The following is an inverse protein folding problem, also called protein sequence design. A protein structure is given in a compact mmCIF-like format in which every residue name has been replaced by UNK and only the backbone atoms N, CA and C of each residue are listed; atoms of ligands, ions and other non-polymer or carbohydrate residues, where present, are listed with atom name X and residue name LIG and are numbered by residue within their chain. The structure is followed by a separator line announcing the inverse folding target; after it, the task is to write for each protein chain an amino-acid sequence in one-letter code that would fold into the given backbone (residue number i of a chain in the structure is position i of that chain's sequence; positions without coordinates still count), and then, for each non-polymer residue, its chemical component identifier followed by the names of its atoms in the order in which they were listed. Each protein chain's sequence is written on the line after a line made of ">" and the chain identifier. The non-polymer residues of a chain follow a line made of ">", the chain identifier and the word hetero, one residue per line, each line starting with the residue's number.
data_IF_288063809198
#
_entry.id   IF_288063809198
#
_cell.length_a   1.000
_cell.length_b   1.000
_cell.length_c   1.000
_cell.angle_alpha   90.00
_cell.angle_beta   90.00
_cell.angle_gamma   90.00
#
_symmetry.space_group_name_H-M   'P 1'
#
loop_
_entity.id
_entity.type
_entity.pdbx_description
1 polymer ?
#
# COMPACT_ATOMS: atom_id res chain seq x y z
N UNK A 1 87.11 -26.38 41.90
CA UNK A 1 86.79 -26.84 43.33
C UNK A 1 85.45 -26.65 43.80
N UNK A 2 84.88 -27.52 43.21
CA UNK A 2 84.32 -28.84 44.77
C UNK A 2 83.17 -28.79 45.28
N UNK A 3 82.49 -29.77 44.93
CA UNK A 3 81.53 -30.84 45.58
C UNK A 3 79.55 -29.89 46.03
N UNK A 4 79.09 -30.46 45.44
CA UNK A 4 78.15 -32.00 45.59
C UNK A 4 77.55 -32.06 47.07
N UNK A 5 76.41 -31.68 47.33
CA UNK A 5 75.70 -33.54 47.08
C UNK A 5 74.01 -32.51 47.60
N UNK A 6 73.26 -33.56 47.31
CA UNK A 6 71.73 -34.53 47.39
C UNK A 6 71.65 -35.19 48.63
N UNK A 7 70.62 -35.19 49.01
CA UNK A 7 69.25 -35.49 49.26
C UNK A 7 68.34 -35.06 50.56
N UNK A 8 67.09 -35.17 50.07
CA UNK A 8 65.87 -35.87 51.09
C UNK A 8 64.73 -35.22 51.40
N UNK A 9 63.99 -35.98 50.79
CA UNK A 9 62.39 -36.45 50.70
C UNK A 9 61.74 -35.55 51.99
N UNK A 10 60.59 -35.76 52.01
CA UNK A 10 59.49 -35.43 53.17
C UNK A 10 58.05 -35.13 53.10
N UNK A 11 57.22 -35.64 52.17
CA UNK A 11 55.96 -36.40 52.40
C UNK A 11 54.66 -35.25 52.24
N UNK A 12 54.40 -35.86 52.14
CA UNK A 12 52.40 -34.58 51.79
C UNK A 12 51.96 -34.73 52.71
N UNK A 13 51.33 -32.99 52.19
CA UNK A 13 49.83 -32.96 52.97
C UNK A 13 48.56 -32.05 52.28
N UNK A 14 48.05 -33.37 51.52
CA UNK A 14 47.26 -32.51 51.04
C UNK A 14 45.95 -32.27 52.10
N UNK A 15 45.94 -30.22 51.79
CA UNK A 15 44.49 -29.98 52.50
C UNK A 15 43.78 -29.86 51.55
N UNK A 16 42.71 -30.30 51.14
CA UNK A 16 41.61 -29.88 49.98
C UNK A 16 41.07 -29.19 50.63
N UNK A 17 41.16 -27.73 49.81
CA UNK A 17 40.24 -26.87 49.50
C UNK A 17 39.15 -26.84 48.80
N UNK A 18 38.06 -27.20 49.40
CA UNK A 18 36.40 -26.99 48.64
C UNK A 18 36.11 -26.03 48.26
N UNK A 19 36.12 -25.36 47.00
CA UNK A 19 35.59 -23.99 46.48
C UNK A 19 34.20 -24.44 46.74
N UNK A 20 33.65 -23.97 47.70
CA UNK A 20 31.94 -23.97 47.43
C UNK A 20 31.63 -23.21 46.57
N UNK A 21 31.08 -23.29 44.88
CA UNK A 21 30.86 -22.40 44.23
C UNK A 21 29.48 -22.06 44.36
N UNK A 22 29.37 -20.69 45.01
CA UNK A 22 27.33 -20.20 45.13
C UNK A 22 27.22 -19.95 44.14
N UNK A 23 26.77 -20.76 43.46
CA UNK A 23 26.26 -19.82 41.82
C UNK A 23 25.04 -18.61 41.89
N UNK A 24 26.14 -17.57 42.29
CA UNK A 24 24.87 -16.41 42.41
C UNK A 24 24.58 -16.58 40.30
N UNK A 25 22.92 -16.39 40.08
CA UNK A 25 22.46 -16.01 38.97
C UNK A 25 23.16 -14.87 38.44
N UNK A 26 23.57 -14.86 37.21
CA UNK A 26 24.21 -13.96 36.46
C UNK A 26 22.57 -13.03 36.06
N UNK A 27 22.20 -12.33 36.69
CA UNK A 27 21.14 -11.53 36.14
C UNK A 27 21.78 -10.84 34.96
N UNK A 28 21.26 -11.14 33.68
CA UNK A 28 22.10 -10.75 32.32
C UNK A 28 20.88 -9.70 32.22
N UNK A 29 21.41 -8.51 32.65
CA UNK A 29 20.18 -7.03 32.47
C UNK A 29 20.88 -6.77 31.05
N UNK A 30 20.02 -7.60 30.07
CA UNK A 30 19.28 -7.09 28.44
C UNK A 30 19.52 -5.30 28.52
N UNK A 31 20.44 -5.27 28.05
CA UNK A 31 20.55 -3.66 27.24
C UNK A 31 19.36 -3.37 26.60
N UNK A 32 19.56 -2.34 26.50
CA UNK A 32 17.82 -1.16 26.16
C UNK A 32 17.71 -2.39 24.72
N UNK A 33 16.81 -2.94 24.51
CA UNK A 33 16.46 -3.50 23.53
C UNK A 33 16.77 -2.46 21.77
N UNK A 34 17.31 -2.75 21.32
CA UNK A 34 17.64 -1.63 19.72
C UNK A 34 16.31 -2.28 19.40
N UNK A 35 15.89 -1.13 18.97
CA UNK A 35 15.12 -0.62 18.01
C UNK A 35 14.71 -2.12 16.68
N UNK A 36 13.83 -2.57 16.34
CA UNK A 36 13.57 -3.26 15.54
C UNK A 36 14.54 -2.61 13.92
N UNK A 37 15.74 -2.85 13.35
CA UNK A 37 15.83 -2.10 12.02
C UNK A 37 15.16 -1.99 10.94
N UNK A 38 13.61 -2.07 11.14
CA UNK A 38 12.43 -1.82 9.99
C UNK A 38 11.12 -1.84 11.40
N UNK A 39 10.57 -0.95 10.63
CA UNK A 39 8.81 -0.34 10.67
C UNK A 39 7.81 -0.91 9.73
N UNK A 40 6.81 -1.35 10.10
CA UNK A 40 5.55 -1.34 9.41
C UNK A 40 4.38 -0.78 9.90
N UNK A 41 3.36 0.07 9.04
CA UNK A 41 2.57 0.61 9.97
C UNK A 41 1.49 0.40 8.15
N UNK A 42 0.15 -0.34 8.78
CA UNK A 42 -0.60 -0.75 7.81
C UNK A 42 -2.13 -0.01 8.43
N UNK A 43 -3.34 -0.37 7.62
CA UNK A 43 -4.11 -0.06 8.03
C UNK A 43 -5.08 -1.58 8.75
N UNK A 44 -4.01 -2.65 8.19
CA UNK A 44 -5.11 -3.85 8.86
C UNK A 44 -3.63 -4.70 9.66
N UNK A 45 -3.83 -5.52 11.24
CA UNK A 45 -2.66 -5.88 11.86
C UNK A 45 -1.98 -7.22 11.02
N UNK A 46 -2.81 -7.71 10.06
CA UNK A 46 -2.41 -8.83 9.16
C UNK A 46 -1.52 -8.24 8.06
N UNK A 47 -2.02 -7.61 7.73
CA UNK A 47 -0.72 -6.81 6.52
C UNK A 47 0.45 -6.25 7.27
N UNK A 48 0.16 -5.56 8.39
CA UNK A 48 1.39 -5.05 8.85
C UNK A 48 2.03 -6.44 9.53
N UNK A 49 1.82 -7.58 10.29
CA UNK A 49 2.32 -8.87 10.00
C UNK A 49 3.31 -9.28 9.08
N UNK A 50 2.05 -9.01 7.90
CA UNK A 50 2.81 -9.73 6.21
C UNK A 50 4.49 -9.13 5.99
N UNK A 51 4.11 -7.74 6.13
CA UNK A 51 5.38 -6.51 5.93
C UNK A 51 6.43 -6.97 6.98
N UNK A 52 6.21 -6.91 8.37
CA UNK A 52 7.13 -7.13 8.93
C UNK A 52 7.79 -8.57 8.86
N UNK A 53 6.82 -10.07 8.58
CA UNK A 53 7.45 -11.10 8.27
C UNK A 53 8.68 -10.99 7.02
N UNK A 54 8.17 -10.70 6.06
CA UNK A 54 9.13 -10.69 4.55
C UNK A 54 10.13 -9.28 5.28
N UNK A 55 10.80 -7.96 6.00
CA UNK A 55 11.67 -7.54 6.42
C UNK A 55 12.53 -8.51 7.69
N UNK A 56 11.67 -9.86 8.49
CA UNK A 56 12.80 -10.55 9.26
C UNK A 56 13.40 -11.58 8.06
N UNK A 57 12.51 -12.08 6.69
CA UNK A 57 13.10 -12.63 5.90
C UNK A 57 14.34 -12.37 5.18
N UNK A 58 14.67 -11.06 5.87
CA UNK A 58 16.01 -10.36 4.97
C UNK A 58 15.72 -9.09 3.38
N UNK A 59 14.31 -9.34 3.22
CA UNK A 59 13.65 -8.21 2.85
C UNK A 59 13.93 -7.08 3.04
N UNK A 60 13.93 -5.95 2.03
CA UNK A 60 13.79 -4.34 2.11
C UNK A 60 12.35 -3.89 2.10
N UNK A 61 12.55 -2.39 2.13
CA UNK A 61 11.11 -1.72 2.93
C UNK A 61 9.92 -1.98 1.35
N UNK A 62 10.99 -2.32 0.30
CA UNK A 62 10.60 -2.30 -1.05
C UNK A 62 9.25 -3.66 -0.94
N UNK A 63 9.95 -5.04 -0.96
CA UNK A 63 9.74 -6.23 -0.81
C UNK A 63 8.42 -6.03 0.60
N UNK A 64 8.52 -5.45 1.73
CA UNK A 64 7.70 -5.04 2.20
C UNK A 64 6.71 -4.16 2.04
N UNK A 65 6.62 -3.76 1.51
CA UNK A 65 5.20 -2.72 0.56
C UNK A 65 4.78 -3.63 -0.58
N UNK A 66 5.17 -4.56 -1.35
CA UNK A 66 4.71 -5.45 -2.07
C UNK A 66 3.67 -6.86 -0.69
N UNK A 67 4.39 -6.96 0.00
CA UNK A 67 3.79 -7.94 0.82
C UNK A 67 2.86 -7.01 1.44
N UNK A 68 2.80 -6.03 2.42
CA UNK A 68 1.77 -5.53 2.63
C UNK A 68 0.61 -4.98 1.72
N UNK A 69 0.68 -4.54 0.51
CA UNK A 69 -0.16 -3.94 -0.42
C UNK A 69 -0.79 -4.95 -1.05
N UNK A 70 -0.07 -6.49 -1.12
CA UNK A 70 -0.92 -7.89 -1.59
C UNK A 70 -1.69 -8.42 -0.14
N UNK A 71 -1.40 -7.97 1.01
CA UNK A 71 -1.97 -8.56 1.66
C UNK A 71 -3.28 -7.81 2.30
N UNK A 72 -3.29 -6.28 2.30
CA UNK A 72 -4.38 -5.69 2.03
C UNK A 72 -5.62 -6.21 1.29
N UNK A 73 -4.77 -6.06 -0.01
CA UNK A 73 -5.80 -6.44 -1.01
C UNK A 73 -6.71 -7.89 -1.11
N UNK A 74 -6.00 -8.64 -0.01
CA UNK A 74 -6.61 -9.92 0.96
C UNK A 74 -7.72 -9.60 1.82
N UNK A 75 -7.42 -8.54 3.20
CA UNK A 75 -7.86 -8.61 4.47
C UNK A 75 -8.54 -6.92 4.39
N UNK A 76 -8.39 -6.39 3.21
CA UNK A 76 -9.01 -4.94 3.06
C UNK A 76 -9.71 -4.98 2.00
N UNK A 77 -10.67 -5.69 1.58
CA UNK A 77 -11.54 -6.09 -0.09
C UNK A 77 -12.28 -5.10 -0.47
N UNK A 78 -12.40 -3.99 0.97
CA UNK A 78 -13.26 -2.51 0.77
C UNK A 78 -12.73 -1.29 0.53
N UNK A 79 -11.12 -1.42 0.99
CA UNK A 79 -10.65 -0.60 0.47
C UNK A 79 -9.00 -0.67 -0.47
N UNK A 80 -8.79 -1.65 -0.40
CA UNK A 80 -7.43 -2.74 -1.58
C UNK A 80 -7.81 -3.67 -2.12
N UNK A 81 -7.23 -3.83 -3.25
CA UNK A 81 -7.09 -4.77 -4.32
C UNK A 81 -6.51 -5.06 -5.52
N UNK A 82 -6.21 -6.22 -5.70
CA UNK A 82 -5.70 -6.45 -7.39
C UNK A 82 -6.61 -6.05 -8.76
N UNK A 83 -7.95 -5.82 -8.00
CA UNK A 83 -8.75 -5.58 -9.66
C UNK A 83 -8.66 -3.89 -9.36
N UNK A 84 -7.81 -3.32 -8.55
CA UNK A 84 -7.39 -1.55 -8.89
C UNK A 84 -6.19 -1.12 -8.83
N UNK A 85 -5.64 0.05 -7.86
CA UNK A 85 -4.44 -0.03 -8.52
C UNK A 85 -3.80 1.28 -7.14
N UNK A 86 -2.95 2.03 -7.63
CA UNK A 86 -2.32 3.00 -6.31
C UNK A 86 -1.05 3.73 -7.00
N UNK A 87 -0.82 4.44 -6.27
CA UNK A 87 0.73 5.32 -5.85
C UNK A 87 1.34 4.53 -5.07
N UNK A 88 2.80 4.53 -5.17
CA UNK A 88 3.94 4.30 -4.19
C UNK A 88 4.91 5.23 -4.63
N UNK A 89 5.00 6.35 -3.15
CA UNK A 89 5.88 7.26 -2.67
C UNK A 89 7.08 6.36 -2.38
N UNK A 90 8.48 6.26 -2.75
CA UNK A 90 9.94 5.87 -2.40
C UNK A 90 10.73 6.41 -1.96
N UNK A 91 11.31 6.33 -0.85
CA UNK A 91 12.55 6.76 -0.55
C UNK A 91 13.99 5.91 -0.62
N UNK A 92 14.47 6.09 -2.12
CA UNK A 92 15.87 5.40 -1.42
C UNK A 92 16.89 5.84 -0.93
N UNK A 93 17.73 5.19 0.01
CA UNK A 93 18.35 5.56 0.82
C UNK A 93 19.40 5.48 0.57
N UNK A 94 19.83 4.88 -0.77
CA UNK A 94 21.35 4.91 -1.22
C UNK A 94 21.45 6.04 -2.00
N UNK A 95 20.69 6.42 -2.57
CA UNK A 95 21.29 7.63 -3.26
C UNK A 95 20.56 8.82 -2.90
N UNK A 96 19.45 8.83 -1.96
CA UNK A 96 18.37 9.99 -1.71
C UNK A 96 17.34 10.06 -2.20
N UNK A 97 17.35 9.42 -3.81
CA UNK A 97 16.14 9.47 -4.66
C UNK A 97 14.97 9.05 -4.26
N UNK A 98 13.55 9.60 -4.56
CA UNK A 98 12.58 9.89 -4.57
C UNK A 98 11.86 9.79 -5.75
N UNK A 99 10.94 8.64 -6.05
CA UNK A 99 10.31 8.19 -7.05
C UNK A 99 9.19 7.53 -6.78
N UNK A 100 7.84 8.37 -7.56
CA UNK A 100 6.67 7.87 -7.24
C UNK A 100 6.23 6.63 -8.41
N UNK A 101 5.36 5.45 -7.80
CA UNK A 101 5.06 4.60 -9.11
C UNK A 101 3.83 5.01 -9.36
N UNK A 102 3.29 5.14 -10.29
CA UNK A 102 1.57 5.42 -10.60
C UNK A 102 1.43 4.07 -11.31
N UNK A 103 0.79 3.28 -10.44
CA UNK A 103 0.08 2.22 -10.89
C UNK A 103 -1.36 2.22 -10.85
N UNK A 104 -2.07 3.56 -11.31
CA UNK A 104 -3.61 3.61 -11.13
C UNK A 104 -4.01 3.10 -12.35
N UNK A 105 -5.24 3.09 -11.77
CA UNK A 105 -6.32 1.78 -12.99
C UNK A 105 -6.33 3.05 -14.27
N UNK A 106 -6.44 2.18 -15.32
CA UNK A 106 -6.76 3.05 -16.99
C UNK A 106 -8.11 2.67 -16.99
N UNK A 107 -8.69 3.71 -18.11
CA UNK A 107 -9.62 3.87 -18.24
C UNK A 107 -9.74 2.35 -19.55
N UNK A 108 -10.19 1.57 -19.81
CA UNK A 108 -10.47 0.91 -21.57
C UNK A 108 -10.51 1.34 -22.20
N UNK A 109 -9.86 0.96 -23.53
CA UNK A 109 -9.48 1.65 -24.71
C UNK A 109 -10.89 1.97 -25.53
N UNK A 110 -11.80 0.95 -25.57
CA UNK A 110 -13.20 1.44 -25.64
C UNK A 110 -14.19 2.55 -24.77
N UNK A 111 -13.54 3.07 -23.92
CA UNK A 111 -14.15 3.93 -22.95
C UNK A 111 -14.48 5.22 -23.99
N UNK A 112 -15.46 6.22 -23.53
CA UNK A 112 -16.29 6.88 -24.59
C UNK A 112 -16.28 8.70 -23.53
N UNK A 113 -16.50 9.07 -23.77
CA UNK A 113 -16.84 10.42 -22.96
C UNK A 113 -18.11 10.52 -22.53
N UNK A 114 -19.38 9.94 -23.24
CA UNK A 114 -20.50 10.19 -22.50
C UNK A 114 -21.40 8.19 -22.53
N UNK A 115 -19.64 7.57 -21.88
CA UNK A 115 -20.13 6.01 -21.59
C UNK A 115 -20.90 5.92 -20.12
N UNK A 116 -21.33 6.82 -19.24
CA UNK A 116 -22.26 6.83 -18.23
C UNK A 116 -23.32 7.42 -18.75
N UNK A 117 -24.02 8.34 -19.76
CA UNK A 117 -24.85 9.07 -20.09
C UNK A 117 -25.85 8.24 -20.84
N UNK A 118 -27.45 8.93 -20.82
CA UNK A 118 -28.64 7.75 -21.47
C UNK A 118 -28.35 8.56 -22.89
N UNK A 119 -29.61 8.29 -23.60
CA UNK A 119 -29.72 8.82 -24.74
C UNK A 119 -30.26 10.32 -24.94
N UNK A 120 -30.39 11.03 -23.87
CA UNK A 120 -31.12 12.24 -23.54
C UNK A 120 -29.58 13.13 -23.39
N UNK A 121 -28.47 12.66 -23.23
CA UNK A 121 -27.12 12.96 -22.46
C UNK A 121 -26.89 13.44 -20.92
N UNK A 122 -28.25 12.62 -20.23
CA UNK A 122 -28.33 13.17 -18.84
C UNK A 122 -27.18 11.45 -18.25
N UNK A 123 -26.65 11.95 -17.14
CA UNK A 123 -25.72 10.88 -15.94
C UNK A 123 -27.06 9.93 -15.97
N UNK A 124 -26.41 8.79 -16.35
CA UNK A 124 -27.24 7.23 -15.25
C UNK A 124 -26.89 7.47 -13.84
N UNK A 125 -27.73 7.43 -12.76
CA UNK A 125 -27.22 7.03 -11.64
C UNK A 125 -26.58 6.03 -11.37
N UNK A 126 -25.23 5.93 -10.32
CA UNK A 126 -24.36 4.62 -9.99
C UNK A 126 -23.71 3.86 -11.38
N UNK A 127 -24.08 4.20 -12.39
CA UNK A 127 -23.45 3.99 -13.83
C UNK A 127 -21.96 3.50 -13.47
N UNK A 128 -21.30 4.87 -13.27
CA UNK A 128 -20.48 4.97 -13.16
C UNK A 128 -19.18 4.78 -11.73
N UNK A 129 -20.11 3.90 -10.77
CA UNK A 129 -19.74 3.29 -9.42
C UNK A 129 -19.96 2.12 -9.33
N UNK A 130 -20.93 1.14 -10.14
CA UNK A 130 -21.30 0.21 -9.32
C UNK A 130 -21.30 -0.70 -10.67
N UNK A 131 -21.09 -1.84 -10.89
CA UNK A 131 -20.71 -2.68 -11.43
C UNK A 131 -19.57 -2.92 -12.39
N UNK A 132 -20.06 -3.76 -13.70
CA UNK A 132 -18.58 -4.20 -14.83
C UNK A 132 -18.11 -2.95 -15.70
N UNK A 133 -19.03 -1.81 -15.85
CA UNK A 133 -19.07 -0.84 -16.70
C UNK A 133 -18.30 0.12 -16.25
N UNK A 134 -18.65 0.05 -14.88
CA UNK A 134 -17.45 1.48 -14.04
C UNK A 134 -15.76 0.95 -13.75
N UNK A 135 -15.68 -0.62 -14.06
CA UNK A 135 -14.76 -1.17 -14.01
C UNK A 135 -13.42 -0.66 -14.86
N UNK A 136 -12.22 -0.23 -14.13
CA UNK A 136 -11.12 0.33 -14.84
C UNK A 136 -9.72 -0.93 -14.65
N UNK A 137 -8.92 -0.97 -16.04
CA UNK A 137 -8.11 -1.93 -16.17
C UNK A 137 -7.07 -1.78 -14.58
N UNK A 138 -6.84 -2.90 -14.38
CA UNK A 138 -5.96 -3.14 -12.61
C UNK A 138 -4.83 -2.54 -13.09
N UNK A 139 -4.11 -1.69 -12.03
CA UNK A 139 -2.69 -1.15 -12.11
C UNK A 139 -1.74 -2.11 -10.94
N UNK A 140 -2.68 -2.46 -9.85
CA UNK A 140 -1.77 -2.67 -8.37
C UNK A 140 -1.08 -4.14 -8.71
N UNK A 141 -1.35 -5.41 -9.60
CA UNK A 141 -0.68 -6.59 -10.21
C UNK A 141 1.04 -6.13 -10.73
N UNK A 142 0.79 -4.95 -11.20
CA UNK A 142 2.08 -4.55 -12.85
C UNK A 142 2.91 -3.30 -11.92
N UNK A 143 2.22 -2.62 -10.61
CA UNK A 143 2.48 -1.72 -9.59
C UNK A 143 3.84 -3.09 -8.48
N UNK A 144 2.96 -4.13 -7.97
CA UNK A 144 3.71 -4.82 -6.88
C UNK A 144 4.86 -5.63 -7.91
N UNK A 145 4.66 -6.24 -9.19
CA UNK A 145 5.74 -6.98 -10.20
C UNK A 145 6.91 -6.22 -9.88
N UNK A 146 6.62 -4.73 -10.55
CA UNK A 146 7.80 -3.43 -10.76
C UNK A 146 8.59 -3.23 -9.38
N UNK A 147 7.93 -3.08 -8.57
CA UNK A 147 8.83 -2.59 -7.20
C UNK A 147 9.67 -4.05 -6.94
N UNK A 148 8.61 -5.29 -6.97
CA UNK A 148 9.81 -6.43 -6.41
C UNK A 148 10.79 -6.67 -7.02
N UNK A 149 10.70 -6.54 -8.61
CA UNK A 149 11.82 -6.77 -10.03
C UNK A 149 12.82 -5.75 -9.77
N UNK A 150 12.68 -4.71 -9.42
CA UNK A 150 13.42 -2.76 -10.04
C UNK A 150 13.64 -2.66 -7.95
N UNK A 151 12.85 -2.73 -7.10
CA UNK A 151 13.43 -2.15 -5.98
C UNK A 151 14.20 -3.31 -4.99
N UNK A 152 13.39 -4.44 -4.62
CA UNK A 152 13.46 -5.39 -4.11
C UNK A 152 14.81 -5.91 -3.78
N UNK A 153 14.32 -6.69 -3.01
CA UNK A 153 16.35 -7.64 -2.69
C UNK A 153 15.55 -9.79 -2.64
N UNK A 154 14.09 -9.54 -2.46
CA UNK A 154 13.83 -10.77 -2.61
C UNK A 154 12.85 -11.03 -3.69
N UNK A 155 12.87 -12.67 -4.05
CA UNK A 155 12.12 -12.95 -5.41
C UNK A 155 10.63 -12.25 -5.23
N UNK A 156 9.59 -11.98 -6.26
CA UNK A 156 8.50 -11.95 -5.76
C UNK A 156 7.24 -12.65 -5.20
N UNK A 157 7.89 -14.21 -5.53
CA UNK A 157 7.19 -15.10 -4.73
C UNK A 157 7.47 -15.13 -3.51
N UNK A 158 8.37 -14.65 -2.50
CA UNK A 158 8.58 -14.44 -1.06
C UNK A 158 7.93 -13.26 -0.70
N UNK A 159 7.73 -12.45 -1.34
CA UNK A 159 6.84 -11.08 -0.76
C UNK A 159 5.35 -11.44 -1.10
N UNK A 160 4.89 -12.04 -1.72
CA UNK A 160 3.74 -12.48 -2.22
C UNK A 160 2.91 -13.62 -1.22
N UNK A 161 3.95 -14.56 -0.47
CA UNK A 161 3.78 -15.90 -0.07
C UNK A 161 3.07 -15.46 1.30
N UNK A 162 2.75 -14.39 2.20
CA UNK A 162 2.10 -13.69 3.06
C UNK A 162 0.60 -13.89 2.91
N UNK A 163 0.68 -13.07 1.53
CA UNK A 163 -1.10 -12.83 0.68
C UNK A 163 -1.60 -13.97 0.62
N UNK A 164 -1.13 -14.80 -0.13
CA UNK A 164 -1.70 -16.02 -0.85
C UNK A 164 -2.21 -17.16 0.18
N UNK A 165 -1.20 -17.17 1.50
CA UNK A 165 -1.96 -17.97 2.86
C UNK A 165 -3.04 -17.15 3.23
N UNK A 166 -2.55 -16.02 3.66
CA UNK A 166 -4.30 -14.84 4.23
C UNK A 166 -5.42 -15.73 3.09
N UNK A 167 -5.30 -15.50 2.05
CA UNK A 167 -6.02 -15.60 0.84
C UNK A 167 -6.80 -17.11 0.95
N UNK A 168 -6.30 -18.25 1.01
CA UNK A 168 -6.06 -19.85 0.85
C UNK A 168 -6.80 -20.34 2.73
N UNK A 169 -6.31 -19.67 4.04
CA UNK A 169 -6.89 -19.73 5.30
C UNK A 169 -7.89 -19.16 5.64
N UNK A 170 -8.22 -17.45 5.07
CA UNK A 170 -9.04 -16.42 5.26
C UNK A 170 -8.38 -15.68 6.44
N UNK A 171 -9.42 -14.32 6.76
CA UNK A 171 -9.28 -13.91 7.38
C UNK A 171 -10.36 -13.14 8.05
N UNK A 172 -10.49 -13.30 9.66
CA UNK A 172 -11.36 -12.96 10.43
C UNK A 172 -12.33 -11.70 10.24
N UNK A 173 -13.62 -11.61 10.54
CA UNK A 173 -14.63 -10.70 9.90
C UNK A 173 -14.72 -9.48 11.39
N UNK A 174 -13.94 -8.12 11.00
CA UNK A 174 -14.23 -7.38 12.34
C UNK A 174 -15.50 -6.22 11.92
N UNK A 175 -15.25 -5.46 13.23
CA UNK A 175 -16.56 -4.38 13.58
C UNK A 175 -16.20 -3.57 11.74
N UNK A 176 -15.18 -2.94 11.32
CA UNK A 176 -14.66 -2.32 10.32
C UNK A 176 -15.16 -3.00 9.29
N UNK A 177 -14.70 -4.20 9.08
CA UNK A 177 -15.27 -4.92 7.38
C UNK A 177 -16.97 -5.35 7.42
N UNK A 178 -17.23 -5.33 8.70
CA UNK A 178 -18.98 -5.10 8.70
C UNK A 178 -19.59 -3.92 8.32
N UNK A 179 -18.94 -2.73 9.00
CA UNK A 179 -19.66 -1.79 8.70
C UNK A 179 -19.69 -1.57 7.16
N UNK A 180 -18.21 -1.32 6.65
CA UNK A 180 -18.28 -1.14 5.24
C UNK A 180 -18.80 -2.26 4.04
N UNK A 181 -18.79 -3.62 4.49
CA UNK A 181 -19.46 -4.40 4.27
C UNK A 181 -21.11 -3.82 3.90
N UNK A 182 -21.95 -3.79 5.13
CA UNK A 182 -22.80 -2.59 5.30
C UNK A 182 -23.23 -1.59 4.01
N UNK A 183 -22.74 -1.00 3.91
CA UNK A 183 -22.70 -0.26 2.98
C UNK A 183 -22.52 -0.33 1.81
N UNK A 184 -22.38 -1.63 1.18
CA UNK A 184 -22.24 -2.24 0.29
C UNK A 184 -23.17 -3.33 -0.47
N UNK A 185 -23.72 -3.73 1.37
CA UNK A 185 -24.57 -4.96 0.88
C UNK A 185 -25.37 -5.16 -0.33
N UNK A 186 -26.11 -4.18 -0.50
CA UNK A 186 -27.23 -4.44 -1.56
C UNK A 186 -26.69 -4.33 -2.79
N UNK A 187 -25.49 -3.57 -3.13
CA UNK A 187 -24.42 -3.85 -4.76
C UNK A 187 -23.82 -5.16 -4.53
N UNK A 188 -22.93 -5.73 -3.32
CA UNK A 188 -23.01 -7.29 -3.61
C UNK A 188 -23.99 -8.23 -4.00
N UNK A 189 -24.92 -8.34 -3.37
CA UNK A 189 -26.40 -8.93 -3.29
C UNK A 189 -26.60 -8.98 -4.75
N UNK A 190 -26.70 -7.82 -5.67
CA UNK A 190 -26.22 -8.25 -7.04
C UNK A 190 -25.46 -9.08 -8.31
N UNK A 191 -24.73 -8.89 -7.58
CA UNK A 191 -23.67 -9.94 -8.15
C UNK A 191 -22.88 -11.42 -7.85
N UNK A 192 -23.74 -12.27 -8.27
CA UNK A 192 -23.32 -13.84 -7.48
C UNK A 192 -21.75 -13.90 -6.84
N UNK A 193 -20.90 -13.78 -7.70
CA UNK A 193 -19.47 -13.54 -7.11
C UNK A 193 -19.06 -13.02 -6.01
N UNK A 194 -19.70 -11.64 -5.89
CA UNK A 194 -19.32 -11.08 -4.76
C UNK A 194 -19.86 -11.20 -3.46
N UNK A 195 -21.32 -11.83 -4.05
CA UNK A 195 -22.36 -12.61 -2.55
C UNK A 195 -21.53 -13.46 -2.24
N UNK A 196 -21.44 -14.90 -2.55
CA UNK A 196 -20.85 -15.40 -2.36
C UNK A 196 -19.24 -15.65 -1.37
N UNK A 197 -18.56 -14.73 -1.87
CA UNK A 197 -17.72 -14.15 -1.21
C UNK A 197 -17.45 -13.30 0.33
N UNK A 198 -18.10 -12.74 -0.14
CA UNK A 198 -18.47 -11.26 0.77
C UNK A 198 -19.56 -11.77 1.63
N UNK A 199 -20.51 -12.00 1.75
CA UNK A 199 -21.54 -12.28 2.70
C UNK A 199 -22.11 -14.02 2.50
N UNK A 200 -22.94 -14.22 3.72
CA UNK A 200 -23.11 -15.48 4.12
C UNK A 200 -24.76 -15.20 4.19
N UNK A 201 -25.54 -16.33 2.96
CA UNK A 201 -26.60 -16.12 3.06
C UNK A 201 -27.31 -14.69 2.62
N UNK A 202 -26.51 -14.36 1.76
CA UNK A 202 -26.88 -12.18 1.43
C UNK A 202 -26.64 -11.20 2.45
N UNK A 203 -26.47 -11.62 3.64
CA UNK A 203 -26.30 -11.17 4.64
C UNK A 203 -25.22 -10.70 5.32
N UNK A 204 -24.93 -9.30 5.94
CA UNK A 204 -23.06 -9.09 6.35
C UNK A 204 -22.58 -9.91 7.55
N UNK A 205 -21.74 -11.03 6.84
CA UNK A 205 -21.03 -12.07 8.52
C UNK A 205 -20.82 -11.51 9.23
N UNK A 206 -21.47 -12.85 10.78
CA UNK A 206 -21.49 -12.32 12.05
C UNK A 206 -20.11 -12.04 11.79
N UNK A 207 -19.16 -11.32 13.28
CA UNK A 207 -18.24 -11.04 13.90
C UNK A 207 -17.31 -12.13 14.04
N UNK A 208 -16.05 -12.56 13.61
CA UNK A 208 -15.40 -13.70 14.05
C UNK A 208 -16.00 -14.53 12.90
N UNK A 209 -16.42 -14.47 12.55
CA UNK A 209 -16.18 -15.30 11.16
C UNK A 209 -15.74 -15.35 9.64
N UNK A 210 -15.38 -15.91 9.59
CA UNK A 210 -13.71 -16.09 8.64
C UNK A 210 -14.09 -16.03 6.98
N UNK A 211 -14.06 -15.06 6.24
CA UNK A 211 -13.94 -15.05 4.62
C UNK A 211 -12.35 -15.72 3.65
N UNK A 212 -12.87 -16.15 2.94
CA UNK A 212 -12.18 -17.30 2.08
C UNK A 212 -12.06 -16.30 0.77
N UNK A 213 -10.84 -16.66 0.34
CA UNK A 213 -10.77 -16.19 -1.36
C UNK A 213 -9.75 -16.89 -1.91
N UNK A 214 -10.06 -18.48 -2.29
CA UNK A 214 -9.50 -19.44 -2.78
C UNK A 214 -8.44 -18.95 -4.53
N UNK A 215 -9.81 -18.18 -5.39
CA UNK A 215 -9.41 -17.76 -6.77
C UNK A 215 -8.21 -16.41 -6.40
N UNK A 216 -8.70 -15.88 -5.43
CA UNK A 216 -7.58 -14.73 -5.60
C UNK A 216 -6.06 -15.51 -4.86
N UNK A 217 -6.33 -16.46 -4.65
CA UNK A 217 -4.83 -16.84 -3.86
C UNK A 217 -4.68 -18.01 -5.35
N UNK A 218 -5.23 -18.25 -5.88
CA UNK A 218 -4.50 -18.92 -6.99
C UNK A 218 -4.44 -17.38 -8.44
N UNK A 219 -4.52 -16.80 -8.32
CA UNK A 219 -4.27 -15.27 -9.21
C UNK A 219 -3.36 -14.84 -8.52
N UNK A 220 -2.83 -14.78 -7.14
CA UNK A 220 -1.60 -14.41 -6.33
C UNK A 220 -0.76 -15.26 -6.67
N UNK A 221 -0.69 -16.53 -7.19
CA UNK A 221 0.44 -17.48 -7.08
C UNK A 221 0.75 -17.67 -8.65
N UNK A 222 -0.26 -16.98 -9.27
CA UNK A 222 -0.12 -17.04 -10.80
C UNK A 222 1.01 -15.66 -11.23
N UNK A 223 0.54 -14.92 -10.35
CA UNK A 223 1.44 -13.57 -10.32
C UNK A 223 2.87 -13.42 -9.78
N UNK A 224 3.22 -14.52 -8.91
CA UNK A 224 4.31 -14.95 -7.83
C UNK A 224 5.29 -15.84 -8.89
N UNK A 225 3.97 -16.64 -9.67
CA UNK A 225 5.30 -17.32 -10.74
C UNK A 225 5.92 -16.67 -12.19
N UNK A 226 4.84 -15.71 -12.90
CA UNK A 226 4.80 -15.47 -13.94
C UNK A 226 5.20 -14.02 -13.99
N UNK A 227 5.20 -13.00 -12.73
CA UNK A 227 5.26 -11.75 -12.95
C UNK A 227 3.95 -10.75 -13.24
N UNK A 228 4.12 -9.73 -14.35
CA UNK A 228 3.22 -9.45 -14.82
C UNK A 228 2.19 -10.46 -15.81
N UNK A 229 2.68 -11.30 -16.50
CA UNK A 229 1.99 -12.28 -17.64
C UNK A 229 1.29 -13.22 -16.55
N UNK A 230 1.18 -13.64 -15.54
CA UNK A 230 0.44 -14.35 -14.67
C UNK A 230 -1.11 -13.57 -14.10
N UNK A 231 -0.76 -11.92 -14.29
CA UNK A 231 -2.29 -11.48 -13.87
C UNK A 231 -2.46 -10.75 -15.77
N UNK A 232 -1.99 -10.70 -16.62
CA UNK A 232 -2.19 -9.63 -17.58
C UNK A 232 -2.23 -10.40 -19.12
N UNK A 233 -1.90 -11.44 -19.26
CA UNK A 233 -2.29 -12.61 -20.37
C UNK A 233 -2.75 -13.53 -19.20
N UNK A 234 -2.83 -14.44 -20.97
CA UNK A 234 -3.41 -15.95 -20.25
C UNK A 234 -4.52 -16.10 -19.68
N UNK A 235 -4.80 -17.35 -18.51
CA UNK A 235 -6.05 -17.68 -18.11
C UNK A 235 -6.64 -16.94 -17.30
N UNK A 236 -5.59 -16.12 -16.29
CA UNK A 236 -6.46 -15.17 -15.65
C UNK A 236 -6.99 -13.87 -16.51
N UNK A 237 -6.00 -13.59 -17.34
CA UNK A 237 -6.75 -12.01 -17.85
C UNK A 237 -7.79 -12.59 -18.95
N UNK A 238 -8.13 -13.70 -20.03
CA UNK A 238 -9.11 -14.27 -20.30
C UNK A 238 -10.23 -13.97 -19.63
N UNK A 239 -10.00 -14.80 -17.99
CA UNK A 239 -11.38 -14.82 -17.22
C UNK A 239 -12.02 -13.72 -16.67
N UNK A 240 -10.88 -12.75 -16.73
CA UNK A 240 -11.25 -11.22 -15.83
C UNK A 240 -12.27 -10.56 -17.29
N UNK A 241 -11.41 -10.82 -18.39
CA UNK A 241 -12.40 -10.29 -19.53
C UNK A 241 -13.41 -10.83 -19.64
N UNK A 242 -13.79 -12.14 -19.00
CA UNK A 242 -14.70 -12.83 -20.00
C UNK A 242 -16.10 -12.39 -19.00
N UNK A 243 -15.56 -12.81 -17.62
CA UNK A 243 -16.42 -12.17 -16.22
C UNK A 243 -17.00 -10.85 -16.60
N UNK A 244 -16.07 -9.18 -16.76
CA UNK A 244 -16.41 -8.31 -16.88
C UNK A 244 -17.42 -7.97 -18.27
N UNK A 245 -17.16 -8.56 -19.41
CA UNK A 245 -18.09 -8.37 -19.82
C UNK A 245 -19.34 -8.83 -20.51
N UNK A 246 -19.56 -10.32 -18.91
CA UNK A 246 -20.91 -10.86 -19.01
C UNK A 246 -21.66 -10.26 -18.07
N UNK A 247 -21.18 -9.33 -17.54
CA UNK A 247 -22.05 -8.47 -16.51
C UNK A 247 -21.82 -6.83 -17.17
N UNK A 248 -21.89 -6.81 -18.61
CA UNK A 248 -21.56 -5.16 -19.56
C UNK A 248 -20.37 -4.93 -19.18
N UNK A 249 -19.47 -4.90 -18.90
CA UNK A 249 -18.65 -4.27 -19.21
C UNK A 249 -17.85 -4.36 -20.48
N UNK A 250 -16.75 -3.55 -20.65
CA UNK A 250 -16.18 -3.20 -22.16
C UNK A 250 -14.73 -3.66 -22.16
N UNK A 251 -14.18 -4.17 -21.64
CA UNK A 251 -12.66 -4.81 -21.34
C UNK A 251 -12.43 -5.69 -22.74
N UNK A 252 -11.18 -5.54 -22.83
CA UNK A 252 -10.78 -6.66 -24.01
C UNK A 252 -9.07 -7.02 -23.57
N UNK A 253 -8.95 -8.23 -24.13
CA UNK A 253 -7.26 -8.61 -23.75
C UNK A 253 -6.01 -7.78 -24.49
N UNK A 254 -6.93 -7.07 -24.96
CA UNK A 254 -5.81 -5.69 -25.77
C UNK A 254 -5.54 -4.86 -24.22
N UNK A 255 -6.84 -4.29 -23.98
CA UNK A 255 -6.67 -3.23 -22.43
C UNK A 255 -5.85 -4.29 -21.65
N UNK A 256 -5.99 -5.24 -21.11
CA UNK A 256 -4.91 -5.55 -20.46
C UNK A 256 -3.43 -5.82 -20.61
N UNK A 257 -3.15 -6.45 -21.61
CA UNK A 257 -2.01 -6.46 -22.44
C UNK A 257 -1.12 -5.08 -22.62
N UNK A 258 -1.74 -3.86 -23.23
CA UNK A 258 -1.12 -2.64 -23.22
C UNK A 258 -0.90 -1.78 -21.92
N UNK A 259 -1.57 -2.54 -20.57
CA UNK A 259 -1.10 -1.78 -19.32
C UNK A 259 0.64 -2.07 -18.84
N UNK A 260 0.68 -0.71 -18.33
CA UNK A 260 1.86 -0.23 -17.86
C UNK A 260 1.90 0.94 -16.88
N UNK A 261 2.23 0.29 -16.07
CA UNK A 261 3.09 1.62 -14.93
C UNK A 261 4.06 2.57 -15.55
N UNK A 262 3.93 4.14 -14.74
CA UNK A 262 4.71 4.62 -14.88
C UNK A 262 5.55 5.10 -13.66
N UNK A 263 6.84 5.20 -13.75
CA UNK A 263 7.36 6.28 -12.68
C UNK A 263 7.58 7.63 -12.75
N UNK A 264 7.16 8.39 -12.03
CA UNK A 264 7.06 9.90 -11.86
C UNK A 264 7.83 10.63 -10.61
N UNK A 265 8.01 11.50 -11.10
CA UNK A 265 9.14 12.59 -10.15
C UNK A 265 7.87 13.11 -9.16
N UNK A 266 7.92 13.26 -8.22
CA UNK A 266 6.97 12.93 -6.78
C UNK A 266 7.09 14.90 -6.55
N UNK A 267 5.93 15.36 -6.36
CA UNK A 267 5.92 16.76 -6.07
C UNK A 267 6.21 17.02 -5.18
N UNK A 268 7.49 18.15 -4.38
CA UNK A 268 8.06 18.72 -3.68
C UNK A 268 8.23 19.99 -3.64
N UNK A 269 7.79 20.14 -2.38
CA UNK A 269 7.57 21.93 -2.31
C UNK A 269 8.22 22.05 -0.42
N UNK A 270 8.46 23.40 0.16
CA UNK A 270 8.97 23.37 0.98
C UNK A 270 7.82 24.23 1.81
N UNK A 271 7.90 23.64 3.21
CA UNK A 271 6.85 24.34 4.05
C UNK A 271 7.63 24.73 5.39
N UNK A 272 7.42 25.78 5.69
CA UNK A 272 8.41 26.51 6.75
C UNK A 272 9.78 25.73 7.14
N UNK A 273 10.06 25.18 7.88
CA UNK A 273 11.38 24.27 7.95
C UNK A 273 11.36 22.82 7.53
N UNK A 274 10.24 22.42 6.77
CA UNK A 274 9.57 21.34 6.49
C UNK A 274 10.30 20.97 4.75
N UNK A 275 11.08 20.03 4.10
CA UNK A 275 10.84 19.80 2.91
C UNK A 275 9.60 18.57 2.61
N UNK A 276 8.34 18.93 1.96
CA UNK A 276 7.01 17.78 1.43
C UNK A 276 7.67 17.37 0.60
N UNK A 277 7.07 16.19 0.34
CA UNK A 277 7.19 15.03 -0.65
C UNK A 277 6.14 14.03 -0.50
N UNK A 278 5.29 14.35 -1.62
CA UNK A 278 3.82 14.26 -2.34
C UNK A 278 4.12 13.51 -3.73
N UNK A 279 2.53 12.84 -3.86
CA UNK A 279 2.50 12.29 -4.71
C UNK A 279 2.35 12.91 -6.13
N UNK A 280 2.69 12.96 -7.28
CA UNK A 280 2.40 13.99 -8.51
C UNK A 280 1.45 13.44 -9.20
N UNK A 281 0.77 14.57 -10.37
CA UNK A 281 -0.70 14.23 -11.09
C UNK A 281 0.09 12.81 -12.05
N UNK A 282 -1.46 11.75 -12.04
CA UNK A 282 -2.57 12.36 -11.92
C UNK A 282 -3.29 12.52 -10.07
N UNK A 283 -2.57 12.37 -9.49
CA UNK A 283 -2.78 12.42 -8.13
C UNK A 283 -3.12 14.26 -8.02
N UNK A 284 -4.28 14.63 -7.16
CA UNK A 284 -4.16 15.90 -6.87
C UNK A 284 -4.08 16.13 -5.58
N UNK A 285 -3.17 14.89 -4.93
CA UNK A 285 -3.35 15.51 -3.25
C UNK A 285 -1.53 16.31 -3.29
N UNK A 286 -0.43 16.22 -4.00
CA UNK A 286 0.50 16.93 -3.59
C UNK A 286 0.15 17.79 -4.20
N UNK A 287 -0.13 17.98 -5.04
CA UNK A 287 -0.18 20.17 -5.86
C UNK A 287 -1.38 20.85 -4.63
N UNK A 288 -2.61 19.85 -3.84
CA UNK A 288 -3.45 20.73 -3.50
C UNK A 288 -2.59 21.11 -1.91
N UNK A 289 -1.91 19.80 -1.50
CA UNK A 289 -1.07 20.07 -0.13
C UNK A 289 -0.14 20.91 -0.60
N UNK A 290 0.48 21.43 -1.79
CA UNK A 290 1.27 22.53 -1.70
C UNK A 290 0.45 23.84 -1.32
N UNK A 291 0.15 23.93 -2.22
CA UNK A 291 -1.04 24.99 -2.19
C UNK A 291 -1.80 25.73 -1.16
N UNK A 292 -2.46 24.90 -0.34
CA UNK A 292 -3.10 24.53 0.81
C UNK A 292 -1.72 25.19 1.96
N UNK A 293 -0.44 24.58 2.05
CA UNK A 293 0.27 24.89 2.85
C UNK A 293 1.14 26.21 2.97
N UNK A 294 0.92 26.42 1.73
CA UNK A 294 1.71 28.09 0.99
C UNK A 294 0.99 28.84 1.53
N UNK A 295 -0.67 28.96 1.16
CA UNK A 295 -1.50 29.85 1.88
C UNK A 295 -1.39 29.51 3.54
N UNK A 296 -1.15 28.64 3.96
CA UNK A 296 -1.56 28.78 5.61
C UNK A 296 -0.10 29.26 5.89
N UNK A 297 0.71 29.18 5.42
CA UNK A 297 2.01 29.83 5.67
C UNK A 297 2.06 31.01 6.22
N UNK A 298 1.36 31.98 5.47
CA UNK A 298 1.25 33.35 5.50
C UNK A 298 0.27 33.64 7.11
N UNK A 299 0.06 32.57 7.93
CA UNK A 299 -0.79 32.52 9.18
C UNK A 299 -0.27 32.50 10.46
N UNK A 300 -0.39 32.79 11.22
CA UNK A 300 0.25 32.27 12.46
C UNK A 300 -1.12 31.73 13.19
N UNK A 301 -1.23 30.00 12.53
CA UNK A 301 -2.37 29.31 13.41
C UNK A 301 -2.34 29.30 14.94
N UNK A 302 -1.31 29.33 15.84
CA UNK A 302 -1.41 29.29 16.89
C UNK A 302 -1.82 30.21 17.44
N UNK A 303 -2.10 31.85 17.06
CA UNK A 303 -2.91 32.75 17.54
C UNK A 303 -4.18 32.62 17.23
N UNK A 304 -4.39 31.95 16.55
CA UNK A 304 -6.06 32.22 15.43
C UNK A 304 -7.20 31.27 16.96
N UNK A 305 -8.03 31.52 17.28
CA UNK A 305 -9.22 30.37 17.73
C UNK A 305 -9.37 29.48 16.88
N UNK A 306 -10.34 28.25 17.52
CA UNK A 306 -10.64 27.50 16.67
C UNK A 306 -11.65 28.01 15.58
N UNK A 307 -12.52 28.61 15.92
CA UNK A 307 -13.10 28.98 14.52
C UNK A 307 -12.59 29.93 13.41
N UNK A 308 -11.28 31.11 14.02
CA UNK A 308 -10.04 31.10 13.06
C UNK A 308 -9.50 30.72 12.16
N UNK A 309 -8.76 29.38 12.92
CA UNK A 309 -8.53 28.59 12.49
C UNK A 309 -9.17 27.55 11.17
N UNK A 310 -10.40 27.32 11.88
CA UNK A 310 -11.46 26.54 10.82
C UNK A 310 -11.21 27.24 9.12
N UNK A 311 -11.84 28.33 9.73
CA UNK A 311 -11.97 29.51 8.51
C UNK A 311 -10.79 29.69 7.62
N UNK A 312 -9.75 29.63 8.03
CA UNK A 312 -8.43 29.90 7.33
C UNK A 312 -8.20 28.66 6.64
N UNK A 313 -8.25 27.10 7.12
CA UNK A 313 -7.62 26.23 6.91
C UNK A 313 -8.86 25.89 5.75
N UNK A 314 -10.34 26.18 5.52
CA UNK A 314 -11.20 26.38 5.04
C UNK A 314 -11.25 27.00 3.33
N UNK A 315 -10.95 28.25 3.74
CA UNK A 315 -10.44 28.95 3.12
C UNK A 315 -9.27 28.64 1.52
N UNK A 316 -8.26 27.97 2.61
CA UNK A 316 -7.58 27.22 1.89
C UNK A 316 -7.51 26.29 0.83
N UNK A 317 -8.43 25.48 1.52
CA UNK A 317 -9.09 24.05 0.64
C UNK A 317 -9.83 24.70 -0.45
N UNK A 318 -10.88 25.33 -0.38
CA UNK A 318 -11.39 25.93 -1.03
C UNK A 318 -10.51 26.46 -2.74
N UNK A 319 -9.75 27.23 -2.32
CA UNK A 319 -8.76 27.54 -3.36
C UNK A 319 -8.41 26.36 -3.81
N UNK A 320 -7.26 25.52 -3.15
CA UNK A 320 -7.15 24.21 -3.92
C UNK A 320 -7.82 23.30 -4.68
N UNK A 321 -9.06 23.31 -4.07
CA UNK A 321 -10.16 22.76 -4.93
C UNK A 321 -10.65 23.17 -6.00
N UNK A 322 -10.64 24.91 -6.38
CA UNK A 322 -11.13 25.18 -7.30
C UNK A 322 -9.79 25.42 -8.76
N UNK A 323 -8.76 24.94 -8.04
CA UNK A 323 -7.47 24.93 -9.25
C UNK A 323 -7.58 23.10 -9.52
N UNK A 324 -7.80 22.47 -8.39
CA UNK A 324 -7.94 21.07 -8.43
C UNK A 324 -8.72 21.20 -9.96
N UNK A 325 -10.11 21.35 -10.01
CA UNK A 325 -10.72 21.13 -10.70
C UNK A 325 -10.73 21.95 -12.08
N UNK A 326 -10.12 23.38 -12.23
CA UNK A 326 -9.91 23.88 -13.38
C UNK A 326 -8.31 23.13 -13.96
N UNK A 327 -6.99 22.71 -13.02
CA UNK A 327 -6.16 23.08 -13.90
C UNK A 327 -5.65 21.06 -13.87
N UNK A 328 -6.14 20.76 -12.97
CA UNK A 328 -5.82 18.92 -12.74
C UNK A 328 -6.21 18.14 -13.13
N UNK A 329 -6.11 17.11 -14.33
CA UNK A 329 -6.15 15.96 -14.96
C UNK A 329 -4.78 15.28 -15.14
N UNK A 330 -4.84 13.86 -16.09
CA UNK A 330 -3.94 12.87 -16.15
C UNK A 330 -2.98 13.64 -17.27
N UNK A 331 -1.90 13.76 -16.28
CA UNK A 331 -0.51 14.17 -17.01
C UNK A 331 -0.25 13.65 -19.01
N UNK A 332 -0.46 12.74 -18.72
CA UNK A 332 -0.05 11.68 -20.01
C UNK A 332 -0.72 12.27 -21.14
N UNK A 333 -2.15 12.87 -20.57
CA UNK A 333 -3.50 13.26 -21.50
C UNK A 333 -3.41 15.21 -21.72
N UNK A 334 -3.31 15.54 -21.00
CA UNK A 334 -3.08 16.87 -20.28
C UNK A 334 -2.11 17.92 -20.04
N UNK A 335 -2.13 19.27 -20.56
CA UNK A 335 -0.93 20.07 -19.75
C UNK A 335 -1.29 20.33 -18.73
N UNK A 336 -0.94 19.80 -17.56
CA UNK A 336 -1.06 19.97 -16.37
C UNK A 336 0.09 21.26 -15.48
N UNK A 337 0.07 22.56 -15.66
CA UNK A 337 0.54 23.50 -15.36
C UNK A 337 1.19 23.92 -13.46
N UNK A 338 1.98 22.42 -13.42
CA UNK A 338 2.07 22.12 -12.38
C UNK A 338 2.71 22.87 -11.53
N UNK A 339 4.30 23.21 -12.46
CA UNK A 339 5.31 24.22 -11.82
C UNK A 339 4.70 25.69 -11.02
N UNK A 340 3.49 26.40 -11.93
CA UNK A 340 2.62 27.26 -11.36
C UNK A 340 2.26 26.47 -10.16
N UNK A 341 1.54 26.27 -10.27
CA UNK A 341 0.20 25.73 -9.13
C UNK A 341 1.16 25.10 -7.81
N UNK A 342 2.44 24.68 -7.97
CA UNK A 342 2.92 24.04 -6.66
C UNK A 342 3.96 25.54 -6.18
N UNK A 343 3.86 26.82 -6.31
CA UNK A 343 4.94 27.69 -6.44
C UNK A 343 4.25 28.75 -5.69
N UNK A 344 5.31 28.64 -4.64
CA UNK A 344 4.64 29.79 -3.29
C UNK A 344 3.79 30.91 -3.73
N UNK A 345 4.56 32.09 -4.64
CA UNK A 345 4.34 33.04 -4.98
C UNK A 345 2.63 32.95 -5.37
N UNK A 346 2.51 32.03 -6.50
CA UNK A 346 0.92 31.74 -6.84
C UNK A 346 -0.17 31.69 -5.79
N UNK A 347 0.18 30.95 -4.39
CA UNK A 347 -0.55 30.47 -3.18
C UNK A 347 -1.14 31.63 -2.73
N UNK A 348 0.53 33.04 -2.50
CA UNK A 348 -0.04 33.95 -2.09
C UNK A 348 -0.99 35.10 -2.62
N UNK A 349 -1.11 34.87 -4.27
CA UNK A 349 -2.11 35.59 -4.78
C UNK A 349 -3.42 35.25 -4.64
N UNK A 350 -3.91 34.08 -4.36
CA UNK A 350 -4.79 33.25 -3.99
C UNK A 350 -5.72 34.00 -2.97
#
# INVERSE_FOLDING_TARGET
>A
RSRAQRPLNGAFLMLGLICLMVGLPVIVVGGPAQPPAGAVASAHPQATAAGMEILSAGGNAFDAAVAVSAALAVVEPYGSGLGGGGFWLLHRASDGRQIMIDGRERAPLAAQRDLYLDEQGDVVPGLSMDGALAAAVPGEPAALVHLSEKYGRLPLAKSLAPAIRLAQKGFKVDAHYRRMAGFRKQVMQRYQSSAEIFLRDHEVPAADSEIRQPDLALTLSSLAREGSNGFYSGDVAERLVAGVRAEGGIWTLEDLKQYRIVEREPVTFQYRDLRIVSAAPPSSGGVALATMLHILQGYDLARLDESGRTHVITEAMRRAYRDRAQYLGDPDFVAVPLQRLVHPWYAAGL
#
